data_IF_100833253197
#
_entry.id   IF_100833253197
#
_cell.length_a   1.000
_cell.length_b   1.000
_cell.length_c   1.000
_cell.angle_alpha   90.00
_cell.angle_beta   90.00
_cell.angle_gamma   90.00
#
_symmetry.space_group_name_H-M   'P 1'
#
loop_
_entity.id
_entity.type
_entity.pdbx_description
1 polymer ?
#
# COMPACT_ATOMS: atom_id res chain seq x y z
N UNK A 1 23.20 -19.50 -8.52
CA UNK A 1 22.02 -20.06 -9.82
C UNK A 1 20.79 -20.49 -9.22
N UNK A 2 19.71 -20.45 -8.53
CA UNK A 2 18.98 -20.70 -8.10
C UNK A 2 17.51 -21.31 -9.05
N UNK A 3 17.45 -22.40 -8.50
CA UNK A 3 16.18 -23.12 -9.29
C UNK A 3 14.67 -22.92 -8.64
N UNK A 4 13.97 -22.20 -9.42
CA UNK A 4 12.68 -22.15 -8.72
C UNK A 4 12.04 -23.08 -9.90
N UNK A 5 11.20 -24.03 -8.93
CA UNK A 5 10.07 -24.81 -9.44
C UNK A 5 8.77 -24.40 -9.01
N UNK A 6 8.35 -23.61 -10.46
CA UNK A 6 6.63 -23.55 -10.48
C UNK A 6 5.68 -24.29 -11.19
N UNK A 7 4.48 -24.35 -10.37
CA UNK A 7 3.60 -25.13 -10.85
C UNK A 7 2.33 -24.25 -11.76
N UNK A 8 2.97 -24.27 -13.11
CA UNK A 8 2.62 -23.18 -13.90
C UNK A 8 0.62 -23.24 -13.92
N UNK A 9 0.56 -24.50 -14.09
CA UNK A 9 -1.18 -24.24 -14.12
C UNK A 9 -2.30 -23.67 -13.41
N UNK A 10 -1.75 -23.99 -12.12
CA UNK A 10 -3.03 -22.77 -11.02
C UNK A 10 -4.20 -21.65 -11.98
N UNK A 11 -4.86 -22.25 -11.62
CA UNK A 11 -6.31 -21.08 -11.87
C UNK A 11 -6.38 -19.85 -11.06
N UNK A 12 -5.81 -19.30 -11.67
CA UNK A 12 -6.20 -17.69 -11.34
C UNK A 12 -7.75 -17.60 -10.52
N UNK A 13 -8.36 -17.63 -9.55
CA UNK A 13 -9.45 -16.98 -8.68
C UNK A 13 -9.97 -16.32 -9.37
N UNK A 14 -10.92 -16.81 -10.32
CA UNK A 14 -11.96 -16.34 -10.94
C UNK A 14 -11.48 -14.81 -12.26
N UNK A 15 -12.37 -14.35 -12.58
CA UNK A 15 -12.30 -13.44 -13.47
C UNK A 15 -11.75 -11.92 -12.74
N UNK A 16 -11.02 -10.93 -13.29
CA UNK A 16 -10.42 -9.85 -12.13
C UNK A 16 -11.37 -9.22 -12.12
N UNK A 17 -11.93 -8.75 -10.60
CA UNK A 17 -12.79 -8.11 -9.84
C UNK A 17 -12.11 -6.47 -10.03
N UNK A 18 -12.58 -5.36 -10.30
CA UNK A 18 -11.66 -4.31 -10.06
C UNK A 18 -11.66 -3.97 -8.38
N UNK A 19 -10.21 -4.08 -8.28
CA UNK A 19 -9.76 -3.83 -6.48
C UNK A 19 -10.54 -2.57 -5.83
N UNK A 20 -11.14 -2.40 -4.56
CA UNK A 20 -11.26 -1.54 -3.64
C UNK A 20 -10.85 -0.07 -4.13
N UNK A 21 -9.25 -0.02 -4.63
CA UNK A 21 -8.80 1.03 -5.02
C UNK A 21 -9.04 1.53 -6.44
N UNK A 22 -9.68 -0.10 -7.32
CA UNK A 22 -9.36 0.51 -8.68
C UNK A 22 -11.26 1.57 -8.84
N UNK A 23 -12.49 1.08 -8.25
CA UNK A 23 -13.43 1.22 -7.69
C UNK A 23 -13.24 2.76 -7.12
N UNK A 24 -12.72 2.94 -5.74
CA UNK A 24 -12.48 4.35 -5.18
C UNK A 24 -11.74 5.37 -6.45
N UNK A 25 -10.94 4.89 -7.08
CA UNK A 25 -10.43 5.78 -8.28
C UNK A 25 -11.35 6.38 -9.37
N UNK A 26 -12.50 4.80 -9.80
CA UNK A 26 -13.13 5.27 -10.84
C UNK A 26 -14.36 6.21 -9.90
N UNK A 27 -14.99 6.78 -8.76
CA UNK A 27 -15.92 7.49 -8.10
C UNK A 27 -15.05 8.72 -8.16
N UNK A 28 -14.39 8.67 -7.60
CA UNK A 28 -13.74 10.15 -7.04
C UNK A 28 -12.89 11.03 -7.81
N UNK A 29 -12.23 10.77 -9.44
CA UNK A 29 -11.82 11.98 -10.15
C UNK A 29 -12.51 12.24 -11.00
N UNK A 30 -12.80 13.41 -11.20
CA UNK A 30 -12.77 14.06 -13.04
C UNK A 30 -12.53 12.85 -13.72
N UNK A 31 -13.27 12.64 -14.88
CA UNK A 31 -12.55 12.18 -15.45
C UNK A 31 -11.31 12.37 -16.58
N UNK A 32 -11.00 13.69 -16.29
CA UNK A 32 -9.95 14.46 -17.01
C UNK A 32 -8.89 14.90 -16.21
N UNK A 33 -8.79 14.55 -14.80
CA UNK A 33 -7.68 15.06 -14.03
C UNK A 33 -6.97 13.65 -13.32
N UNK A 34 -6.51 13.24 -14.00
CA UNK A 34 -5.22 11.77 -13.41
C UNK A 34 -4.76 11.78 -11.91
N UNK A 35 -4.36 13.09 -11.64
CA UNK A 35 -3.72 13.72 -10.89
C UNK A 35 -4.43 14.59 -9.28
N UNK A 36 -6.18 14.51 -9.31
CA UNK A 36 -6.86 15.05 -8.80
C UNK A 36 -6.06 14.46 -7.19
N UNK A 37 -6.34 14.80 -6.33
CA UNK A 37 -6.54 16.10 -5.58
C UNK A 37 -5.87 17.38 -6.10
N UNK A 38 -4.08 16.81 -6.71
CA UNK A 38 -4.14 18.35 -7.59
C UNK A 38 -4.69 18.70 -8.20
N UNK A 39 -4.54 19.80 -9.03
CA UNK A 39 -4.87 20.39 -10.14
C UNK A 39 -4.55 19.77 -11.22
N UNK A 40 -2.97 19.69 -11.43
CA UNK A 40 -2.48 18.74 -12.98
C UNK A 40 -1.43 17.66 -12.09
N UNK A 41 -0.76 17.16 -13.10
CA UNK A 41 0.29 16.36 -12.85
C UNK A 41 1.42 17.13 -12.38
N UNK A 42 1.55 18.03 -13.17
CA UNK A 42 3.09 19.26 -12.78
C UNK A 42 3.04 19.82 -11.23
N UNK A 43 1.88 20.50 -10.45
CA UNK A 43 1.36 20.54 -9.32
C UNK A 43 1.66 19.43 -8.47
N UNK A 44 1.40 18.48 -8.69
CA UNK A 44 1.79 16.73 -8.06
C UNK A 44 3.13 16.58 -7.95
N UNK A 45 3.63 16.82 -9.04
CA UNK A 45 5.10 16.64 -9.25
C UNK A 45 6.23 18.04 -8.27
N UNK A 46 5.69 18.97 -8.52
CA UNK A 46 5.79 20.29 -7.39
C UNK A 46 5.71 19.59 -6.25
N UNK A 47 5.19 19.00 -5.40
CA UNK A 47 4.54 18.62 -4.21
C UNK A 47 5.78 17.54 -3.83
N UNK A 48 5.54 16.16 -4.99
CA UNK A 48 6.30 15.11 -4.91
C UNK A 48 8.00 15.83 -4.35
N UNK A 49 8.38 16.63 -5.59
CA UNK A 49 9.91 17.02 -5.15
C UNK A 49 9.87 17.97 -3.50
N UNK A 50 9.01 18.58 -3.17
CA UNK A 50 9.01 19.15 -1.34
C UNK A 50 9.16 17.65 -0.63
N UNK A 51 8.64 17.19 -0.93
CA UNK A 51 8.43 16.05 0.28
C UNK A 51 9.46 15.01 -0.04
N UNK A 52 10.07 14.32 -1.12
CA UNK A 52 11.16 13.91 -1.19
C UNK A 52 12.83 14.73 -1.06
N UNK A 53 12.99 15.78 -1.14
CA UNK A 53 13.62 16.88 -0.56
C UNK A 53 13.84 16.69 1.04
N UNK A 54 12.51 16.42 1.65
CA UNK A 54 12.32 16.94 3.37
C UNK A 54 12.28 18.58 3.12
N UNK A 55 12.05 19.38 2.39
CA UNK A 55 11.88 20.75 2.51
C UNK A 55 10.68 20.94 3.60
N UNK A 56 11.31 22.00 4.39
CA UNK A 56 10.26 22.31 5.74
C UNK A 56 9.39 22.97 5.32
N UNK A 57 8.27 22.98 6.11
CA UNK A 57 7.04 23.74 5.99
C UNK A 57 7.06 25.31 6.14
N UNK A 58 7.99 26.15 6.41
CA UNK A 58 8.82 26.73 6.57
C UNK A 58 9.36 27.55 5.20
N UNK A 59 10.02 26.68 5.07
CA UNK A 59 10.75 26.83 3.70
C UNK A 59 10.10 27.04 2.44
N UNK A 60 8.99 25.73 2.51
CA UNK A 60 7.62 26.03 1.24
C UNK A 60 7.02 27.33 1.38
N UNK A 61 6.53 27.48 2.66
CA UNK A 61 5.96 28.97 2.56
C UNK A 61 6.92 30.03 2.12
N UNK A 62 7.91 30.15 2.40
CA UNK A 62 8.78 30.90 1.72
C UNK A 62 8.85 31.31 -0.09
N UNK A 63 9.01 29.97 -0.16
CA UNK A 63 8.94 29.44 -1.02
C UNK A 63 7.53 30.06 -2.30
N UNK A 64 6.66 29.63 -1.62
CA UNK A 64 5.50 29.94 -2.42
C UNK A 64 4.85 31.62 -2.20
N UNK A 65 5.65 32.32 -1.27
CA UNK A 65 5.70 33.86 -1.20
C UNK A 65 6.19 34.28 -2.65
N UNK A 66 7.25 33.51 -2.84
CA UNK A 66 7.92 34.42 -3.85
C UNK A 66 7.42 34.95 -5.19
N UNK A 67 7.41 36.24 -5.16
CA UNK A 67 6.86 36.91 -6.92
C UNK A 67 6.37 35.91 -7.93
N UNK A 68 7.86 35.57 -8.53
CA UNK A 68 7.44 34.85 -9.50
C UNK A 68 6.94 33.58 -9.19
N UNK A 69 6.51 32.28 -8.39
CA UNK A 69 5.95 31.71 -7.73
C UNK A 69 4.16 32.34 -7.54
N UNK A 70 3.57 33.74 -7.72
CA UNK A 70 2.78 34.15 -7.36
C UNK A 70 1.90 34.37 -8.15
N UNK A 71 2.59 34.46 -9.41
CA UNK A 71 2.53 34.96 -11.20
C UNK A 71 1.75 33.52 -11.69
N UNK A 72 1.95 31.74 -10.91
CA UNK A 72 1.25 31.04 -11.39
C UNK A 72 1.04 30.31 -10.18
N UNK A 73 0.15 30.13 -8.97
CA UNK A 73 0.29 29.67 -7.82
C UNK A 73 -0.01 28.22 -8.54
N UNK A 74 0.43 27.32 -7.70
CA UNK A 74 -0.46 26.03 -7.12
C UNK A 74 -1.54 26.29 -6.58
N UNK A 75 -2.80 25.24 -6.18
CA UNK A 75 -3.80 25.57 -6.15
C UNK A 75 -3.80 25.38 -4.26
N UNK A 76 -2.75 25.21 -3.69
CA UNK A 76 -2.50 25.17 -1.98
C UNK A 76 -1.91 26.75 -1.98
N UNK A 77 -2.17 27.22 -1.09
CA UNK A 77 -1.54 28.70 -0.68
C UNK A 77 -0.09 28.66 0.18
N UNK A 78 -0.28 27.81 1.04
CA UNK A 78 1.12 27.60 2.00
C UNK A 78 1.28 25.93 2.45
N UNK A 79 2.32 25.59 2.92
CA UNK A 79 2.82 24.46 3.03
C UNK A 79 1.53 23.03 3.69
N UNK A 80 0.80 24.36 4.82
CA UNK A 80 -0.05 23.31 5.30
C UNK A 80 -1.39 22.91 4.38
N UNK A 81 -2.31 23.78 3.64
CA UNK A 81 -2.99 23.43 2.26
C UNK A 81 -1.85 22.47 1.28
N UNK A 82 -1.01 22.43 1.23
CA UNK A 82 -0.69 21.62 0.79
C UNK A 82 -0.67 19.83 1.15
N UNK A 83 -0.07 20.18 2.53
CA UNK A 83 -0.17 18.80 3.34
C UNK A 83 -1.67 18.25 3.42
N UNK A 84 -2.41 19.16 3.59
CA UNK A 84 -4.34 18.79 3.43
C UNK A 84 -4.27 18.11 2.28
N UNK A 85 -3.94 18.57 1.18
CA UNK A 85 -4.02 18.02 -0.30
C UNK A 85 -3.12 16.85 -0.28
N UNK A 86 -2.36 16.14 0.30
CA UNK A 86 -1.97 15.25 0.50
C UNK A 86 -2.71 13.96 1.62
N UNK A 87 -3.30 14.71 2.27
CA UNK A 87 -4.27 13.93 2.90
C UNK A 87 -5.66 13.61 2.29
N UNK A 88 -6.08 14.21 1.20
CA UNK A 88 -7.29 13.80 0.63
C UNK A 88 -7.63 13.14 0.80
N UNK A 89 -8.92 12.00 1.14
CA UNK A 89 -9.46 11.21 0.99
C UNK A 89 -9.65 10.56 -0.92
N UNK A 90 -9.00 10.80 -1.26
CA UNK A 90 -9.11 10.60 -2.45
C UNK A 90 -7.81 10.38 -3.24
N UNK A 91 -6.44 10.55 -2.42
CA UNK A 91 -5.26 9.99 -2.35
C UNK A 91 -5.20 8.91 -1.73
N UNK A 92 -4.68 7.84 -2.01
CA UNK A 92 -4.22 6.57 -1.63
C UNK A 92 -3.48 6.92 -0.18
N UNK A 93 -3.86 7.19 1.09
CA UNK A 93 -3.83 7.25 2.15
C UNK A 93 -3.91 5.85 2.76
N UNK A 94 -2.77 5.46 3.49
CA UNK A 94 -2.86 4.14 4.24
C UNK A 94 -4.04 4.47 5.13
N UNK A 95 -4.40 3.00 6.01
CA UNK A 95 -5.24 3.43 7.41
C UNK A 95 -4.99 4.15 8.21
N UNK A 96 -6.32 5.32 8.72
CA UNK A 96 -5.64 6.09 10.19
C UNK A 96 -5.36 5.25 10.87
N UNK A 97 -4.20 5.75 11.84
CA UNK A 97 -3.72 5.81 13.05
C UNK A 97 -4.81 5.70 14.35
N UNK A 98 -4.78 4.59 15.07
CA UNK A 98 -5.47 4.43 16.38
C UNK A 98 -4.76 4.80 17.36
N UNK A 99 -5.58 5.19 18.65
CA UNK A 99 -4.64 5.35 20.03
C UNK A 99 -5.67 3.96 21.25
N UNK A 100 -4.55 3.55 21.67
CA UNK A 100 -5.06 2.59 23.01
C UNK A 100 -4.83 3.08 23.92
N UNK A 101 -4.99 3.45 25.17
CA UNK A 101 -4.12 3.52 26.79
C UNK A 101 -4.32 1.91 27.22
N UNK A 102 -2.94 1.61 27.28
CA UNK A 102 -3.25 0.34 27.99
C UNK A 102 -2.28 1.00 29.34
N UNK A 103 -2.78 -0.19 30.39
CA UNK A 103 -2.10 -0.06 31.79
C UNK A 103 -1.53 -1.54 31.89
N UNK A 104 0.13 -1.64 31.81
CA UNK A 104 0.77 -2.76 32.18
C UNK A 104 0.81 -3.30 33.41
N UNK A 105 0.09 -4.92 33.75
CA UNK A 105 0.42 -5.80 35.05
C UNK A 105 1.47 -5.11 35.69
N UNK A 106 2.36 -5.22 34.82
CA UNK A 106 3.93 -4.68 35.84
C UNK A 106 3.69 -3.45 36.46
N UNK A 107 3.17 -2.33 35.58
CA UNK A 107 3.35 -1.03 36.25
C UNK A 107 1.57 -0.69 35.99
N UNK A 108 1.03 -0.77 37.18
CA UNK A 108 -0.21 -0.65 37.46
C UNK A 108 -0.88 1.02 37.35
N UNK A 109 0.71 1.93 37.57
CA UNK A 109 0.52 3.32 37.79
C UNK A 109 1.21 4.26 36.61
N UNK A 110 1.59 3.41 35.89
CA UNK A 110 1.57 4.14 34.88
C UNK A 110 0.72 3.43 33.41
N UNK A 111 -0.09 4.84 32.52
CA UNK A 111 -0.73 4.65 31.56
C UNK A 111 0.22 4.75 30.08
N UNK A 112 0.16 3.76 29.75
CA UNK A 112 1.21 3.47 28.46
C UNK A 112 0.09 3.96 27.34
N UNK A 113 0.49 4.85 26.18
CA UNK A 113 -0.37 5.52 25.05
C UNK A 113 -0.26 4.54 23.69
N UNK A 114 -0.66 3.31 23.47
CA UNK A 114 -0.13 2.64 22.06
C UNK A 114 -0.66 2.50 20.69
N UNK A 115 -0.26 3.54 20.13
CA UNK A 115 -0.43 3.35 18.63
C UNK A 115 -0.81 2.90 17.84
N UNK A 116 -1.55 1.92 16.91
CA UNK A 116 -1.55 1.13 16.23
C UNK A 116 -3.04 1.43 14.51
N UNK A 117 -2.73 0.47 14.20
CA UNK A 117 -3.43 0.54 12.40
C UNK A 117 -4.71 -0.96 12.83
N UNK A 118 -5.87 -1.01 12.02
CA UNK A 118 -6.40 -1.90 12.10
C UNK A 118 -6.10 -2.88 10.98
N UNK A 119 -5.30 -4.46 11.28
CA UNK A 119 -4.42 -4.74 10.67
C UNK A 119 -5.67 -5.19 9.51
N UNK A 120 -6.55 -5.46 9.60
CA UNK A 120 -7.71 -5.69 8.22
C UNK A 120 -7.47 -5.29 7.43
N UNK A 121 -7.78 -3.43 7.72
CA UNK A 121 -7.72 -2.48 7.00
C UNK A 121 -6.12 -1.91 6.11
N UNK A 122 -6.00 -2.50 6.83
CA UNK A 122 -3.72 -2.23 6.29
C UNK A 122 -3.64 -3.21 5.41
N UNK A 123 -4.05 -5.02 5.72
CA UNK A 123 -4.37 -5.66 4.57
C UNK A 123 -4.62 -5.48 3.20
N UNK A 124 -6.09 -4.94 3.45
CA UNK A 124 -6.68 -4.30 2.58
C UNK A 124 -6.03 -3.08 1.45
N UNK A 125 -5.81 -2.83 2.49
CA UNK A 125 -5.18 -1.22 1.64
C UNK A 125 -3.80 -1.63 0.63
N UNK A 126 -3.12 -2.50 1.42
CA UNK A 126 -1.89 -3.27 0.63
C UNK A 126 -2.17 -3.92 -0.31
N UNK A 127 -2.86 -5.14 -0.40
CA UNK A 127 -3.55 -5.24 -1.33
C UNK A 127 -4.34 -5.11 -2.46
N UNK A 128 -4.73 -4.05 -2.31
CA UNK A 128 -5.40 -2.81 -3.30
C UNK A 128 -4.21 -2.05 -3.93
N UNK A 129 -3.41 -1.67 -3.40
CA UNK A 129 -2.64 -0.84 -3.82
C UNK A 129 -1.71 -1.47 -5.33
N UNK A 130 -2.09 -0.83 -6.74
CA UNK A 130 -1.10 -1.30 -7.94
C UNK A 130 0.29 -1.06 -8.04
N UNK A 131 0.85 -0.36 -6.84
CA UNK A 131 2.68 -0.47 -7.06
C UNK A 131 2.45 -2.12 -6.73
N UNK A 132 2.08 -3.05 -5.96
CA UNK A 132 2.09 -4.19 -5.32
C UNK A 132 1.43 -5.10 -6.57
N UNK A 133 0.93 -4.76 -7.83
CA UNK A 133 0.51 -5.98 -8.63
C UNK A 133 1.26 -6.41 -9.22
N UNK A 134 1.73 -7.50 -9.89
CA UNK A 134 2.53 -8.53 -10.20
C UNK A 134 3.53 -9.13 -8.62
N UNK A 135 3.67 -7.78 -7.77
CA UNK A 135 4.94 -8.63 -6.89
C UNK A 135 4.60 -9.25 -5.90
N UNK A 136 3.13 -9.83 -6.07
CA UNK A 136 2.67 -10.34 -4.68
C UNK A 136 2.65 -11.69 -4.99
N UNK A 137 3.61 -12.42 -4.09
CA UNK A 137 3.87 -14.05 -4.12
C UNK A 137 2.39 -14.60 -3.33
N UNK A 138 1.08 -15.21 -3.99
CA UNK A 138 0.46 -15.85 -3.78
C UNK A 138 0.23 -17.15 -3.50
N UNK A 139 1.46 -18.21 -4.42
CA UNK A 139 1.41 -18.90 -4.91
C UNK A 139 2.53 -19.45 -3.90
N UNK A 140 2.25 -20.97 -3.65
CA UNK A 140 3.39 -21.59 -2.87
C UNK A 140 4.44 -21.76 -4.25
N UNK A 141 5.59 -21.20 -3.57
CA UNK A 141 6.95 -21.29 -4.45
C UNK A 141 8.00 -22.59 -3.96
N UNK A 142 8.61 -23.30 -4.66
CA UNK A 142 9.88 -23.94 -3.95
C UNK A 142 11.07 -23.65 -4.74
N UNK A 143 12.18 -23.23 -3.40
CA UNK A 143 13.23 -22.27 -4.18
C UNK A 143 14.05 -23.42 -3.53
N UNK A 144 15.41 -24.03 -4.34
CA UNK A 144 16.35 -24.55 -4.13
C UNK A 144 17.77 -24.23 -4.83
N UNK A 145 18.82 -24.51 -3.62
CA UNK A 145 20.06 -23.88 -3.97
C UNK A 145 20.26 -25.15 -5.19
N UNK A 146 21.45 -24.41 -6.29
CA UNK A 146 21.88 -24.87 -7.21
C UNK A 146 22.19 -26.74 -7.24
N UNK A 147 22.36 -26.90 -6.04
CA UNK A 147 22.42 -28.53 -5.44
C UNK A 147 21.22 -29.30 -5.96
N UNK A 148 19.77 -28.94 -5.83
CA UNK A 148 18.73 -29.17 -5.92
C UNK A 148 18.17 -30.13 -4.78
N UNK A 149 18.93 -29.85 -3.26
CA UNK A 149 18.59 -30.49 -2.77
C UNK A 149 18.42 -29.96 -0.98
N UNK A 150 19.19 -28.41 -1.19
CA UNK A 150 19.16 -27.61 0.23
C UNK A 150 17.96 -26.84 -0.11
N UNK A 151 16.92 -26.58 0.63
CA UNK A 151 15.67 -25.81 0.54
C UNK A 151 15.88 -24.35 1.20
N UNK A 152 15.81 -23.46 0.55
CA UNK A 152 15.64 -21.94 0.30
C UNK A 152 13.96 -21.75 0.74
N UNK A 153 14.31 -21.24 2.61
CA UNK A 153 12.97 -20.38 2.98
C UNK A 153 13.54 -18.90 3.20
N UNK A 154 12.37 -17.84 2.62
CA UNK A 154 12.87 -16.53 2.67
C UNK A 154 11.74 -15.98 2.89
N UNK A 155 10.72 -16.45 2.04
CA UNK A 155 9.18 -15.68 1.97
C UNK A 155 7.85 -16.46 2.59
N UNK A 156 7.10 -15.83 3.68
CA UNK A 156 5.96 -16.84 3.70
C UNK A 156 5.08 -18.14 2.62
N UNK A 157 5.53 -17.58 1.55
CA UNK A 157 4.88 -18.62 0.04
C UNK A 157 6.08 -19.59 -0.69
N UNK A 158 7.23 -19.48 0.63
CA UNK A 158 8.24 -20.42 0.14
C UNK A 158 8.47 -21.37 1.49
N UNK A 159 7.36 -21.50 2.44
CA UNK A 159 6.99 -22.23 3.34
C UNK A 159 6.54 -23.52 3.25
N UNK A 160 6.63 -24.58 3.66
CA UNK A 160 5.78 -25.93 3.31
C UNK A 160 4.39 -25.71 4.34
N UNK A 161 3.98 -24.82 5.23
CA UNK A 161 3.04 -25.07 6.14
C UNK A 161 1.97 -23.68 4.93
N UNK A 162 2.35 -23.01 4.22
CA UNK A 162 1.73 -21.80 3.43
C UNK A 162 1.26 -23.10 2.66
N UNK A 163 2.34 -24.08 1.66
CA UNK A 163 2.26 -24.94 0.24
C UNK A 163 0.90 -25.73 1.22
N UNK A 164 0.58 -26.22 2.44
CA UNK A 164 -0.14 -27.39 2.85
C UNK A 164 -1.18 -26.90 3.35
N UNK A 165 -1.59 -25.51 3.35
CA UNK A 165 -2.52 -24.52 3.49
C UNK A 165 -3.27 -24.38 2.25
N UNK A 166 -2.45 -24.32 1.09
CA UNK A 166 -2.85 -24.42 -0.27
C UNK A 166 -3.49 -25.25 -0.63
N UNK A 167 -2.67 -26.39 -1.07
CA UNK A 167 -3.10 -27.43 -0.91
C UNK A 167 -4.36 -28.24 -0.90
N UNK A 168 -4.64 -27.85 0.84
CA UNK A 168 -6.00 -28.24 1.34
C UNK A 168 -7.04 -27.61 0.90
N UNK A 169 -6.89 -26.25 0.41
CA UNK A 169 -7.88 -25.39 -0.07
C UNK A 169 -8.11 -25.72 -1.24
N UNK A 170 -7.32 -26.09 -2.41
CA UNK A 170 -7.79 -26.85 -4.10
C UNK A 170 -8.32 -27.78 -3.19
N UNK A 171 -8.13 -29.00 -2.08
CA UNK A 171 -9.18 -30.06 -2.35
C UNK A 171 -10.31 -30.29 -2.30
N UNK A 172 -10.44 -28.83 -1.28
CA UNK A 172 -11.66 -28.35 -0.56
C UNK A 172 -12.92 -28.45 -1.94
N UNK A 173 -12.12 -27.28 -2.94
CA UNK A 173 -13.40 -26.87 -3.72
C UNK A 173 -13.85 -27.61 -4.97
N UNK A 174 -12.61 -28.94 -5.04
CA UNK A 174 -13.24 -29.80 -6.25
C UNK A 174 -14.13 -30.46 -5.56
N UNK A 175 -15.03 -29.97 -4.63
CA UNK A 175 -15.62 -31.33 -4.03
C UNK A 175 -17.40 -30.26 -4.16
N UNK A 176 -17.05 -29.21 -4.00
CA UNK A 176 -18.43 -27.69 -4.16
C UNK A 176 -18.92 -27.77 -5.40
N UNK A 177 -18.40 -28.18 -6.66
CA UNK A 177 -18.82 -28.11 -8.20
C UNK A 177 -19.30 -29.38 -8.35
N UNK A 178 -20.45 -29.80 -7.57
CA UNK A 178 -21.72 -30.83 -8.79
C UNK A 178 -23.02 -30.45 -7.85
#
# INVERSE_FOLDING_TARGET
MIVIVDDDDAPTFGPRGKTTWQQRRSGLHPPYNIAYPFRDITEAELCEWFVSHNISKTAIDEFLSLEYIRRNPPSFKNAKQMFEVLEHPSMFSPPKWQSKTIVLPEAPEEENTVWFRSLPEVADWLFANPMFEGEMGYRSQEIYEADGKTRIYHEMWTGDDWRKQQVQVRNRNSHTTN
#
